data_IF_710357316414
#
_entry.id   IF_710357316414
#
_cell.length_a   1.000
_cell.length_b   1.000
_cell.length_c   1.000
_cell.angle_alpha   90.00
_cell.angle_beta   90.00
_cell.angle_gamma   90.00
#
_symmetry.space_group_name_H-M   'P 1'
#
loop_
_entity.id
_entity.type
_entity.pdbx_description
1 polymer ?
#
# COMPACT_ATOMS: atom_id res chain seq x y z
N UNK A 1 -16.18 2.18 -9.79
CA UNK A 1 -15.61 2.52 -8.86
C UNK A 1 -14.12 1.80 -9.23
N UNK A 2 -14.04 0.86 -9.65
CA UNK A 2 -12.70 0.16 -9.83
C UNK A 2 -11.69 0.76 -10.57
N UNK A 3 -12.23 1.49 -11.63
CA UNK A 3 -11.01 2.36 -12.58
C UNK A 3 -10.48 3.57 -11.80
N UNK A 4 -11.59 4.32 -11.35
CA UNK A 4 -10.90 5.64 -10.20
C UNK A 4 -9.54 4.86 -9.31
N UNK A 5 -10.13 3.88 -8.57
CA UNK A 5 -9.19 3.10 -7.76
C UNK A 5 -7.65 2.57 -8.18
N UNK A 6 -8.26 1.94 -8.88
CA UNK A 6 -6.99 1.55 -10.32
C UNK A 6 -5.86 2.40 -10.45
N UNK A 7 -6.41 4.01 -11.16
CA UNK A 7 -5.62 4.76 -11.71
C UNK A 7 -5.14 5.84 -10.52
N UNK A 8 -5.87 6.09 -9.39
CA UNK A 8 -5.34 7.33 -8.41
C UNK A 8 -4.47 7.13 -7.32
N UNK A 9 -5.09 5.25 -7.27
CA UNK A 9 -4.55 5.04 -5.95
C UNK A 9 -3.86 3.53 -5.96
N UNK A 10 -4.31 2.96 -6.86
CA UNK A 10 -3.25 1.30 -7.30
C UNK A 10 -2.15 1.33 -8.09
N UNK A 11 -2.20 2.54 -8.79
CA UNK A 11 -1.27 2.34 -9.70
C UNK A 11 0.22 3.84 -9.36
N UNK A 12 -0.76 5.05 -9.07
CA UNK A 12 -0.34 6.19 -8.44
C UNK A 12 1.27 5.78 -7.98
N UNK A 13 1.04 5.65 -6.51
CA UNK A 13 1.88 5.32 -5.63
C UNK A 13 3.37 4.70 -6.37
N UNK A 14 3.36 3.51 -6.83
CA UNK A 14 3.77 3.01 -7.42
C UNK A 14 4.49 3.66 -8.71
N UNK A 15 4.05 4.19 -9.68
CA UNK A 15 4.91 5.21 -10.07
C UNK A 15 5.62 6.43 -9.82
N UNK A 16 5.14 6.55 -8.83
CA UNK A 16 6.08 7.89 -8.01
C UNK A 16 7.44 7.11 -7.23
N UNK A 17 7.29 6.01 -6.92
CA UNK A 17 7.38 5.70 -5.71
C UNK A 17 8.47 4.15 -6.09
N UNK A 18 7.95 3.25 -6.84
CA UNK A 18 8.49 1.78 -7.26
C UNK A 18 9.85 2.09 -7.67
N UNK A 19 10.25 1.26 -7.45
CA UNK A 19 12.03 0.86 -7.97
C UNK A 19 11.65 0.42 -9.54
N UNK A 20 12.74 0.44 -10.66
CA UNK A 20 12.45 0.03 -11.79
C UNK A 20 11.91 -1.48 -12.00
N UNK A 21 12.33 -2.13 -11.08
CA UNK A 21 12.13 -3.54 -11.18
C UNK A 21 10.24 -3.92 -10.71
N UNK A 22 9.93 -3.25 -9.93
CA UNK A 22 8.21 -3.19 -9.74
C UNK A 22 7.91 -2.23 -10.76
N UNK A 23 8.51 -1.38 -11.20
CA UNK A 23 7.11 -0.53 -11.96
C UNK A 23 6.93 -2.04 -13.27
N UNK A 24 8.16 -2.33 -13.78
CA UNK A 24 8.12 -3.62 -14.72
C UNK A 24 7.21 -4.70 -14.47
N UNK A 25 7.29 -5.16 -13.35
CA UNK A 25 6.14 -6.13 -12.85
C UNK A 25 4.84 -6.42 -12.22
N UNK A 26 4.59 -5.14 -11.51
CA UNK A 26 3.40 -4.21 -11.40
C UNK A 26 2.74 -3.09 -12.09
N UNK A 27 3.30 -1.92 -12.15
CA UNK A 27 2.74 -0.96 -12.79
C UNK A 27 2.38 -1.66 -14.19
N UNK A 28 3.36 -1.19 -14.80
CA UNK A 28 3.41 -1.67 -16.70
C UNK A 28 2.19 -2.95 -17.02
N UNK A 29 1.56 -3.97 -16.48
CA UNK A 29 0.83 -4.92 -16.53
C UNK A 29 -0.42 -4.16 -15.89
N UNK A 30 -0.07 -3.47 -14.85
CA UNK A 30 -1.60 -2.81 -14.14
C UNK A 30 -2.11 -1.44 -15.27
N UNK A 31 -0.72 -0.99 -16.31
CA UNK A 31 -1.57 -0.07 -17.18
C UNK A 31 -2.17 -0.32 -18.34
N UNK A 32 -1.97 -1.94 -18.63
CA UNK A 32 -1.77 -2.74 -19.46
C UNK A 32 -3.39 -3.33 -19.19
N UNK A 33 -4.16 -3.42 -17.89
CA UNK A 33 -5.35 -3.87 -17.44
C UNK A 33 -4.93 -5.38 -17.48
N UNK A 34 -3.88 -5.94 -17.15
CA UNK A 34 -3.72 -7.13 -17.04
C UNK A 34 -3.66 -7.31 -15.54
N UNK A 35 -3.38 -6.21 -14.32
CA UNK A 35 -3.61 -6.10 -12.93
C UNK A 35 -4.18 -5.64 -12.25
N UNK A 36 -5.14 -5.54 -11.70
CA UNK A 36 -5.94 -4.89 -10.68
C UNK A 36 -5.29 -4.50 -9.06
N UNK A 37 -4.79 -3.22 -8.98
CA UNK A 37 -4.13 -2.64 -7.69
C UNK A 37 -5.21 -1.78 -7.08
N UNK A 38 -4.75 -1.52 -5.62
CA UNK A 38 -4.89 -0.68 -4.13
C UNK A 38 -4.41 -0.62 -3.78
N UNK A 39 -4.69 0.26 -2.51
CA UNK A 39 -3.78 1.01 -1.21
C UNK A 39 -4.45 0.62 0.14
N UNK A 40 -3.83 0.11 0.71
CA UNK A 40 -4.43 0.13 2.19
C UNK A 40 -3.85 1.21 3.20
N UNK A 41 -4.09 2.12 3.53
CA UNK A 41 -3.98 3.02 4.40
C UNK A 41 -4.56 2.99 5.79
N UNK A 42 -6.30 2.65 5.65
CA UNK A 42 -6.81 3.30 6.67
C UNK A 42 -6.99 1.86 7.25
N UNK A 43 -7.46 2.02 8.94
CA UNK A 43 -7.08 1.40 10.23
C UNK A 43 -8.71 1.43 10.61
N UNK A 44 -9.09 0.68 10.98
CA UNK A 44 -10.21 0.58 12.58
C UNK A 44 -10.14 1.66 13.33
N UNK A 45 -9.21 2.35 13.43
CA UNK A 45 -8.71 3.27 14.70
C UNK A 45 -7.88 4.44 14.15
N UNK A 46 -7.47 4.49 12.79
CA UNK A 46 -6.83 6.00 11.77
C UNK A 46 -7.27 5.73 10.89
N UNK A 47 -8.20 6.38 10.03
CA UNK A 47 -8.02 6.84 9.05
C UNK A 47 -7.95 8.64 8.54
N UNK A 48 -8.55 9.52 9.06
CA UNK A 48 -8.24 10.81 8.99
C UNK A 48 -6.59 11.32 9.89
N UNK A 49 -6.05 10.69 10.56
CA UNK A 49 -4.77 10.60 11.52
C UNK A 49 -4.23 9.31 11.21
N UNK A 50 -3.18 9.87 9.78
CA UNK A 50 -2.48 8.32 9.41
C UNK A 50 -1.17 8.02 10.52
N UNK A 51 -0.84 9.07 11.33
CA UNK A 51 0.17 9.09 12.24
C UNK A 51 -0.21 8.01 13.30
N UNK A 52 -1.35 7.58 13.59
CA UNK A 52 -2.46 6.78 14.78
C UNK A 52 -2.30 5.15 13.68
N UNK A 53 -1.13 5.19 12.59
CA UNK A 53 -1.33 3.95 11.88
C UNK A 53 -0.33 2.59 12.99
N UNK A 54 -1.13 1.91 13.26
CA UNK A 54 -0.77 0.27 14.14
C UNK A 54 -0.15 -0.34 12.72
N UNK A 55 -0.15 -1.01 12.04
CA UNK A 55 0.06 -2.25 10.90
C UNK A 55 1.77 -2.10 11.36
N UNK A 56 2.21 -2.72 11.82
CA UNK A 56 3.71 -2.21 11.42
C UNK A 56 4.50 -3.49 10.44
N UNK A 57 5.87 -2.66 10.24
CA UNK A 57 6.69 -2.96 9.38
C UNK A 57 8.01 -4.04 10.35
N UNK A 58 8.54 -4.99 10.29
CA UNK A 58 9.35 -5.36 11.04
C UNK A 58 10.51 -5.66 9.57
N UNK A 59 11.79 -5.21 9.62
CA UNK A 59 12.64 -5.83 9.28
C UNK A 59 12.94 -7.33 9.29
N UNK A 60 12.96 -8.25 8.09
CA UNK A 60 13.08 -9.40 8.40
C UNK A 60 14.18 -10.12 7.34
N UNK A 61 14.64 -11.06 7.54
CA UNK A 61 16.17 -11.51 6.33
C UNK A 61 15.40 -11.70 5.11
N UNK A 62 15.93 -10.80 3.95
CA UNK A 62 15.41 -10.75 2.64
C UNK A 62 14.25 -9.83 2.36
N UNK A 63 14.05 -9.14 3.36
CA UNK A 63 12.71 -8.14 3.28
C UNK A 63 11.65 -7.73 4.70
N UNK A 64 10.72 -7.62 4.60
CA UNK A 64 9.85 -6.95 5.92
C UNK A 64 8.69 -8.05 5.89
N UNK A 65 8.25 -8.06 7.04
CA UNK A 65 7.10 -8.36 7.74
C UNK A 65 6.09 -7.15 7.57
N UNK A 66 5.11 -7.64 6.90
CA UNK A 66 3.63 -6.63 7.69
C UNK A 66 2.97 -7.08 7.97
N UNK A 67 2.32 -6.58 9.96
CA UNK A 67 1.46 -7.24 10.15
C UNK A 67 0.43 -6.26 10.78
N UNK A 68 -0.92 -6.47 10.61
CA UNK A 68 -2.11 -5.65 11.24
C UNK A 68 -2.91 -5.44 10.40
N UNK A 69 -4.13 -4.98 10.41
CA UNK A 69 -5.80 -4.79 9.81
C UNK A 69 -5.47 -3.59 9.38
N UNK A 70 -5.88 -3.94 7.98
CA UNK A 70 -6.80 -2.82 6.79
C UNK A 70 -8.15 -2.46 6.98
N UNK A 71 -9.15 -1.72 6.44
CA UNK A 71 -10.36 -1.24 6.52
C UNK A 71 -10.73 -0.22 5.45
N UNK A 72 -11.92 -0.43 5.19
CA UNK A 72 -12.39 -0.14 3.71
C UNK A 72 -11.62 0.17 2.82
N UNK A 73 -10.92 -0.94 2.03
CA UNK A 73 -10.03 -1.41 1.04
C UNK A 73 -10.82 -1.69 0.00
N UNK A 74 -11.38 -0.58 -1.22
CA UNK A 74 -11.78 -0.76 -2.36
C UNK A 74 -11.02 -1.45 -3.50
N UNK A 75 -11.92 -2.33 -3.99
CA UNK A 75 -10.87 -3.66 -4.98
C UNK A 75 -10.19 -4.23 -3.98
N UNK A 76 -10.47 -4.17 -2.65
CA UNK A 76 -9.51 -5.51 -1.59
C UNK A 76 -9.75 -7.08 -2.24
N UNK A 77 -10.91 -7.59 -2.43
CA UNK A 77 -10.95 -8.37 -2.81
C UNK A 77 -10.48 -9.25 -4.40
N UNK A 78 -10.69 -8.37 -5.26
CA UNK A 78 -10.19 -8.82 -6.52
C UNK A 78 -8.50 -7.98 -6.98
N UNK A 79 -7.64 -7.47 -5.81
CA UNK A 79 -6.78 -7.16 -6.24
C UNK A 79 -5.43 -8.00 -6.39
N UNK A 80 -4.61 -7.87 -7.67
CA UNK A 80 -3.85 -8.13 -7.78
C UNK A 80 -2.40 -8.08 -7.02
N UNK A 81 -2.65 -7.04 -6.44
CA UNK A 81 -1.41 -6.49 -5.62
C UNK A 81 -1.85 -5.41 -4.91
N UNK A 82 -1.58 -4.81 -3.87
CA UNK A 82 -1.51 -4.18 -2.78
C UNK A 82 0.00 -2.98 -2.48
N UNK A 83 -0.01 -1.54 -2.29
CA UNK A 83 0.86 -0.59 -1.76
C UNK A 83 0.02 -0.66 -0.12
N UNK A 84 0.83 -1.24 1.07
CA UNK A 84 0.45 -1.00 1.94
C UNK A 84 1.23 0.22 3.00
N UNK A 85 0.56 1.02 3.69
CA UNK A 85 1.50 1.94 4.42
C UNK A 85 1.36 0.89 6.06
N UNK A 86 2.70 1.25 6.38
CA UNK A 86 2.91 0.45 7.75
C UNK A 86 3.74 1.47 8.45
N UNK A 87 4.05 1.51 9.40
CA UNK A 87 5.10 2.46 10.32
C UNK A 87 6.30 1.46 10.70
N UNK A 88 7.15 1.32 10.38
CA UNK A 88 8.39 1.12 11.18
C UNK A 88 8.68 0.82 12.81
N UNK A 89 8.22 1.96 13.57
CA UNK A 89 7.69 2.66 14.99
C UNK A 89 6.74 3.54 15.17
N UNK A 90 5.55 3.04 15.94
CA UNK A 90 4.39 3.78 16.08
C UNK A 90 4.52 5.07 16.79
N UNK A 91 6.10 5.06 17.85
CA UNK A 91 6.36 6.37 18.50
C UNK A 91 6.69 7.34 17.06
N UNK A 92 7.11 7.29 15.94
CA UNK A 92 7.26 8.15 15.20
C UNK A 92 6.44 9.04 14.14
N UNK A 93 5.10 8.50 14.23
CA UNK A 93 3.86 9.28 13.80
C UNK A 93 4.36 8.80 12.28
N UNK A 94 3.36 10.06 11.47
CA UNK A 94 4.00 9.76 10.27
C UNK A 94 5.37 9.87 10.01
N UNK A 95 6.59 10.27 10.71
CA UNK A 95 8.20 10.25 10.00
C UNK A 95 7.94 8.54 10.15
N UNK A 96 7.49 7.59 10.59
CA UNK A 96 7.68 6.25 11.03
C UNK A 96 6.97 5.75 9.80
N UNK A 97 6.24 6.22 9.07
CA UNK A 97 5.53 5.63 8.04
C UNK A 97 5.99 5.74 6.23
N UNK A 98 5.95 4.58 5.62
CA UNK A 98 6.66 4.25 4.44
C UNK A 98 5.56 3.08 3.77
N UNK A 99 5.58 3.20 2.66
CA UNK A 99 4.75 2.16 1.52
C UNK A 99 6.16 0.75 1.49
N UNK A 100 5.02 -0.50 1.32
CA UNK A 100 5.53 -1.39 1.11
C UNK A 100 4.34 -2.20 0.02
#
# INVERSE_FOLDING_TARGET
>A
MAAIMQILMGTYFIALFGSENIKQRILVPAIKGEKIGTICFTEDQSGSDLGGTRTLATKVDGGWRINGRKQWITNGPIADFTTVMATVDPKLGLKGLNFY
#
